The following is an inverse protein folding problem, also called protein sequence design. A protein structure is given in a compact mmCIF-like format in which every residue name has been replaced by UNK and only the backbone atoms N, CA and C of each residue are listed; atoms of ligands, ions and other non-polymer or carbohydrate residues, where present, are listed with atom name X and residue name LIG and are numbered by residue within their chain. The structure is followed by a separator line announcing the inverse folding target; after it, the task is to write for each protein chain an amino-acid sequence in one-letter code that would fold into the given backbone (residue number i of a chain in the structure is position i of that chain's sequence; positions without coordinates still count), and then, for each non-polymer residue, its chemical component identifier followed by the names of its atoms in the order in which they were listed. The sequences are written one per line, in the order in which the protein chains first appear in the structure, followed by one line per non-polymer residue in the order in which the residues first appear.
data_IF_285682741222
#
_entry.id   IF_285682741222
#
_cell.length_a   1.000
_cell.length_b   1.000
_cell.length_c   1.000
_cell.angle_alpha   90.00
_cell.angle_beta   90.00
_cell.angle_gamma   90.00
#
_symmetry.space_group_name_H-M   'P 1'
#
loop_
_entity.id
_entity.type
_entity.pdbx_description
1 polymer ?
#
# COMPACT_ATOMS: atom_id res chain seq x y z
N UNK A 1 4.78 9.75 -10.32
CA UNK A 1 6.40 9.96 -10.95
C UNK A 1 6.52 10.35 -10.81
N UNK A 2 7.39 10.36 -9.23
CA UNK A 2 8.69 11.75 -8.83
C UNK A 2 9.38 12.16 -10.22
N UNK A 3 9.66 12.74 -10.03
CA UNK A 3 10.25 13.77 -11.21
C UNK A 3 11.84 13.57 -11.65
N UNK A 4 12.05 13.92 -12.19
CA UNK A 4 13.56 13.46 -13.08
C UNK A 4 14.87 13.17 -11.76
N UNK A 5 14.92 14.35 -10.62
CA UNK A 5 15.99 13.34 -9.64
C UNK A 5 15.22 12.56 -8.90
N UNK A 6 13.57 12.21 -8.49
CA UNK A 6 13.43 11.40 -7.33
C UNK A 6 13.50 10.31 -8.64
N UNK A 7 13.62 10.05 -10.06
CA UNK A 7 14.39 8.81 -10.74
C UNK A 7 15.42 8.09 -10.27
N UNK A 8 16.26 9.24 -10.07
CA UNK A 8 18.33 8.52 -9.49
C UNK A 8 18.17 7.84 -7.75
N UNK A 9 17.14 8.42 -7.11
CA UNK A 9 16.94 8.06 -6.48
C UNK A 9 16.44 6.73 -5.88
N UNK A 10 15.38 6.53 -6.67
CA UNK A 10 14.78 4.86 -6.68
C UNK A 10 15.46 4.04 -7.41
N UNK A 11 16.38 4.35 -8.56
CA UNK A 11 17.44 3.28 -8.91
C UNK A 11 18.39 2.98 -8.10
N UNK A 12 18.97 4.00 -7.08
CA UNK A 12 19.83 3.71 -5.68
C UNK A 12 19.31 3.35 -4.77
N UNK A 13 17.81 3.28 -4.54
CA UNK A 13 17.06 2.20 -3.99
C UNK A 13 16.92 0.75 -3.96
N UNK A 14 16.49 0.99 -5.38
CA UNK A 14 16.58 -0.29 -6.31
C UNK A 14 18.07 -1.45 -6.07
N UNK A 15 18.91 -0.63 -6.67
CA UNK A 15 20.60 -1.25 -6.54
C UNK A 15 19.96 -2.17 -5.26
N UNK A 16 20.47 -1.48 -3.87
CA UNK A 16 20.55 -1.78 -2.95
C UNK A 16 19.16 -2.73 -2.15
N UNK A 17 18.25 -2.58 -2.58
CA UNK A 17 17.18 -3.58 -2.64
C UNK A 17 17.50 -4.98 -3.18
N UNK A 18 17.86 -4.86 -4.41
CA UNK A 18 17.98 -6.29 -5.22
C UNK A 18 19.54 -6.75 -4.64
N UNK A 19 20.42 -5.94 -4.16
CA UNK A 19 21.78 -6.47 -3.69
C UNK A 19 21.31 -7.20 -2.19
N UNK A 20 20.18 -6.47 -1.97
CA UNK A 20 19.92 -7.35 -0.05
C UNK A 20 20.55 -6.58 0.62
N UNK A 21 20.96 -5.23 0.50
CA UNK A 21 21.13 -4.50 1.81
C UNK A 21 20.23 -3.85 2.51
N UNK A 22 19.34 -4.38 3.38
CA UNK A 22 17.90 -3.99 4.33
C UNK A 22 18.33 -2.81 4.71
N UNK A 23 19.56 -2.27 5.19
CA UNK A 23 19.54 -1.18 6.47
C UNK A 23 19.55 0.17 4.86
N UNK A 24 20.47 -0.08 4.21
CA UNK A 24 20.76 0.91 2.74
C UNK A 24 18.97 1.19 2.20
N UNK A 25 18.16 -0.07 2.01
CA UNK A 25 17.05 0.59 1.24
C UNK A 25 16.61 1.38 2.41
N UNK A 26 16.17 0.81 3.98
CA UNK A 26 15.43 1.26 4.60
C UNK A 26 15.57 3.10 4.48
N UNK A 27 17.11 3.45 4.73
CA UNK A 27 17.54 4.66 4.83
C UNK A 27 17.38 5.66 3.54
N UNK A 28 17.56 4.88 2.43
CA UNK A 28 17.08 5.48 0.90
C UNK A 28 15.38 5.39 1.15
N UNK A 29 14.46 5.05 1.63
CA UNK A 29 13.33 5.22 1.49
C UNK A 29 12.78 6.33 2.74
N UNK A 30 13.70 6.44 3.59
CA UNK A 30 13.14 7.25 4.67
C UNK A 30 13.88 8.77 4.27
N UNK A 31 14.51 8.65 3.63
CA UNK A 31 15.22 9.80 3.34
C UNK A 31 14.08 10.73 1.96
N UNK A 32 13.70 9.68 1.05
CA UNK A 32 12.56 10.21 0.46
C UNK A 32 11.47 10.58 1.12
N UNK A 33 10.83 9.80 2.00
CA UNK A 33 10.09 10.28 2.35
C UNK A 33 10.22 11.59 3.78
N UNK A 34 11.20 11.85 4.43
CA UNK A 34 11.37 12.80 4.99
C UNK A 34 11.64 13.98 3.90
N UNK A 35 11.92 13.58 2.48
CA UNK A 35 11.83 14.75 1.38
C UNK A 35 10.20 15.11 1.14
N UNK A 36 9.68 14.62 1.62
CA UNK A 36 8.05 15.15 0.97
C UNK A 36 7.64 13.79 0.28
N UNK A 37 8.01 12.70 -0.06
CA UNK A 37 8.07 11.70 -1.02
C UNK A 37 6.66 11.02 -0.09
N UNK A 38 5.23 10.52 -1.06
CA UNK A 38 4.45 9.48 -0.01
C UNK A 38 4.95 7.92 -0.47
N UNK A 39 5.19 7.48 0.62
CA UNK A 39 5.62 6.10 0.61
C UNK A 39 4.87 5.07 -0.56
N UNK A 40 3.23 5.28 -0.91
CA UNK A 40 2.74 4.43 -1.37
C UNK A 40 2.95 4.79 -3.35
N UNK A 41 3.41 6.27 -3.25
CA UNK A 41 3.98 6.65 -4.78
C UNK A 41 5.62 6.08 -5.24
N UNK A 42 6.30 6.25 -3.74
CA UNK A 42 7.45 5.82 -3.86
C UNK A 42 7.76 3.94 -4.38
N UNK A 43 6.71 3.19 -3.25
CA UNK A 43 6.71 1.76 -4.26
C UNK A 43 5.79 1.64 -5.50
N UNK A 44 5.40 2.93 -6.05
CA UNK A 44 4.80 2.40 -7.23
C UNK A 44 5.80 2.51 -8.30
N UNK A 45 7.01 3.83 -8.00
CA UNK A 45 7.91 3.89 -8.59
C UNK A 45 8.67 2.79 -8.69
N UNK A 46 8.93 2.11 -8.00
CA UNK A 46 9.64 1.04 -7.83
C UNK A 46 9.42 -0.09 -8.35
N UNK A 47 8.08 -0.53 -8.18
CA UNK A 47 7.53 -1.53 -8.83
C UNK A 47 7.45 -1.27 -10.69
N UNK A 48 7.76 -0.33 -11.05
CA UNK A 48 7.30 0.33 -12.45
C UNK A 48 8.73 0.05 -12.90
N UNK A 49 9.62 0.55 -12.27
CA UNK A 49 11.28 0.10 -12.39
C UNK A 49 11.52 -1.13 -12.43
N UNK A 50 11.19 -1.88 -11.29
CA UNK A 50 11.08 -3.83 -11.52
C UNK A 50 10.61 -3.84 -12.79
N UNK A 51 9.58 -3.44 -13.62
CA UNK A 51 8.61 -4.30 -14.55
C UNK A 51 10.01 -3.37 -16.00
N UNK A 52 10.24 -2.57 -15.75
CA UNK A 52 11.69 -2.28 -16.89
C UNK A 52 12.94 -2.87 -16.97
N UNK A 53 13.34 -3.20 -15.37
CA UNK A 53 14.71 -4.04 -15.94
C UNK A 53 14.09 -5.22 -15.66
N UNK A 54 12.81 -5.95 -15.78
CA UNK A 54 12.40 -7.41 -16.11
C UNK A 54 12.03 -7.31 -17.83
N UNK A 55 11.83 -6.26 -18.58
CA UNK A 55 11.87 -6.18 -19.61
C UNK A 55 12.92 -5.60 -20.39
N UNK A 56 14.12 -5.19 -19.86
CA UNK A 56 15.67 -5.31 -20.60
C UNK A 56 16.39 -6.16 -20.43
N UNK A 57 16.14 -7.07 -19.71
CA UNK A 57 16.64 -8.66 -19.92
C UNK A 57 15.50 -9.38 -20.36
N UNK A 58 14.26 -9.32 -20.87
CA UNK A 58 13.76 -10.55 -21.95
C UNK A 58 13.52 -9.99 -23.45
N UNK A 59 13.67 -8.42 -23.60
CA UNK A 59 13.93 -7.98 -24.89
C UNK A 59 14.79 -7.14 -25.06
N UNK A 60 15.80 -7.69 -26.00
CA UNK A 60 17.15 -7.67 -26.32
C UNK A 60 17.20 -6.28 -27.30
N UNK A 61 16.61 -5.66 -27.99
CA UNK A 61 16.71 -4.49 -28.30
C UNK A 61 15.73 -3.06 -27.59
N UNK A 62 15.43 -3.07 -26.26
CA UNK A 62 15.16 -2.04 -25.69
C UNK A 62 16.01 -1.48 -25.32
N UNK A 63 17.53 -1.89 -25.03
CA UNK A 63 18.33 -1.12 -24.12
C UNK A 63 18.78 -0.58 -25.24
N UNK A 64 18.80 -0.20 -26.85
CA UNK A 64 19.37 0.36 -27.89
C UNK A 64 17.60 1.45 -28.45
N UNK A 65 16.45 1.29 -27.37
CA UNK A 65 15.91 2.01 -28.22
C UNK A 65 15.67 3.54 -27.26
N UNK A 66 15.14 4.53 -28.17
CA UNK A 66 14.74 6.00 -27.88
C UNK A 66 13.94 6.06 -26.78
N UNK A 67 13.07 4.85 -26.53
CA UNK A 67 11.91 5.01 -25.50
C UNK A 67 12.42 5.30 -23.97
N UNK A 68 13.92 4.78 -23.84
CA UNK A 68 14.72 5.21 -21.87
C UNK A 68 14.78 6.54 -22.28
N UNK A 69 14.51 7.11 -21.11
CA UNK A 69 14.95 8.11 -20.22
C UNK A 69 16.88 7.85 -20.08
N UNK A 70 17.24 9.16 -20.06
CA UNK A 70 18.74 8.88 -19.54
C UNK A 70 19.23 8.27 -18.57
N UNK A 71 18.50 8.50 -17.37
CA UNK A 71 18.55 7.81 -16.26
C UNK A 71 18.43 6.06 -16.29
N UNK A 72 17.12 5.87 -16.89
CA UNK A 72 16.92 4.21 -17.29
C UNK A 72 18.01 3.74 -18.19
N UNK A 73 19.01 4.58 -19.01
CA UNK A 73 19.54 3.58 -19.86
C UNK A 73 21.11 3.58 -19.02
N UNK A 74 21.76 4.75 -18.44
CA UNK A 74 22.94 4.59 -17.16
C UNK A 74 22.61 3.81 -16.59
N UNK A 75 21.57 3.79 -15.29
CA UNK A 75 21.84 2.53 -14.15
C UNK A 75 20.38 1.37 -14.56
N UNK A 76 19.43 1.66 -15.43
CA UNK A 76 18.48 0.72 -15.57
C UNK A 76 19.45 -0.52 -16.44
N UNK A 77 19.84 -0.35 -17.11
CA UNK A 77 20.67 -1.14 -18.19
C UNK A 77 21.85 -2.21 -17.22
N UNK A 78 22.59 -1.52 -16.60
CA UNK A 78 23.36 -2.09 -15.88
C UNK A 78 23.26 -2.81 -14.76
N UNK A 79 22.05 -2.05 -13.94
CA UNK A 79 20.96 -3.11 -13.02
C UNK A 79 20.59 -3.97 -13.35
N UNK A 80 20.05 -4.04 -14.77
CA UNK A 80 19.37 -5.38 -15.20
C UNK A 80 20.37 -6.13 -15.57
N UNK A 81 21.58 -5.86 -15.83
CA UNK A 81 22.40 -7.20 -15.96
C UNK A 81 22.97 -7.76 -15.21
N UNK A 82 23.29 -7.14 -13.97
CA UNK A 82 23.45 -7.46 -12.91
C UNK A 82 22.25 -8.86 -11.99
N UNK A 83 20.93 -8.25 -12.03
CA UNK A 83 19.89 -8.98 -11.44
C UNK A 83 19.62 -9.99 -11.81
N UNK A 84 19.11 -11.13 -10.76
CA UNK A 84 18.65 -11.96 -11.82
C UNK A 84 17.27 -12.11 -11.64
N UNK A 85 16.80 -13.19 -12.54
CA UNK A 85 15.27 -13.09 -13.65
C UNK A 85 14.27 -13.45 -12.85
N UNK A 86 14.59 -14.27 -11.31
CA UNK A 86 13.86 -15.15 -10.71
C UNK A 86 13.85 -13.66 -9.10
N UNK A 87 15.00 -13.28 -9.11
CA UNK A 87 14.84 -12.12 -8.07
C UNK A 87 14.07 -11.74 -8.07
N UNK A 88 13.80 -10.69 -9.61
CA UNK A 88 12.91 -10.00 -10.27
C UNK A 88 11.74 -10.00 -10.00
N UNK A 89 11.33 -11.15 -10.32
CA UNK A 89 10.03 -11.81 -10.34
C UNK A 89 9.08 -11.63 -8.75
N UNK A 90 9.97 -12.37 -7.76
CA UNK A 90 10.16 -12.49 -6.78
C UNK A 90 9.62 -11.25 -6.38
N UNK A 91 10.95 -10.01 -6.32
CA UNK A 91 10.74 -8.56 -5.75
C UNK A 91 9.34 -7.89 -6.13
N UNK A 92 9.14 -8.13 -7.23
CA UNK A 92 8.19 -7.76 -8.10
C UNK A 92 6.67 -7.86 -7.46
N UNK A 93 6.38 -9.12 -6.89
CA UNK A 93 5.28 -9.86 -6.67
C UNK A 93 5.08 -9.75 -5.19
N UNK A 94 6.23 -9.44 -4.29
CA UNK A 94 6.28 -9.22 -2.93
C UNK A 94 5.76 -8.04 -2.45
N UNK A 95 6.34 -6.56 -3.40
CA UNK A 95 5.58 -5.06 -3.54
C UNK A 95 4.40 -5.43 -4.20
N UNK A 96 4.08 -5.69 -4.62
CA UNK A 96 2.60 -5.65 -5.11
C UNK A 96 1.30 -5.88 -4.08
N UNK A 97 1.99 -7.29 -3.20
CA UNK A 97 1.57 -6.95 -2.06
C UNK A 97 1.03 -6.22 -1.30
N UNK A 98 3.07 -6.11 -0.72
CA UNK A 98 3.03 -4.83 0.01
C UNK A 98 2.33 -3.46 -0.49
N UNK A 99 2.17 -3.10 -1.62
CA UNK A 99 1.32 -2.11 -2.24
C UNK A 99 0.17 -2.10 -1.38
N UNK A 100 -0.49 -3.11 -1.57
CA UNK A 100 -2.11 -3.43 -1.23
C UNK A 100 -2.54 -3.49 -0.05
N UNK A 101 -1.54 -4.12 1.10
CA UNK A 101 -0.99 -4.15 2.21
C UNK A 101 -0.96 -2.44 2.98
N UNK A 102 -0.02 -2.11 2.10
CA UNK A 102 -0.17 -0.48 2.50
C UNK A 102 -0.66 0.16 2.39
N UNK A 103 -1.95 0.35 1.21
CA UNK A 103 -3.20 1.00 1.20
C UNK A 103 -4.13 1.20 2.29
N UNK A 104 -4.46 0.12 2.65
CA UNK A 104 -5.14 -0.54 3.94
C UNK A 104 -4.86 -0.11 5.59
N UNK A 105 -3.25 -0.46 5.66
CA UNK A 105 -2.58 -0.20 6.66
C UNK A 105 -2.53 1.09 7.42
N UNK A 106 -3.14 1.54 8.76
CA UNK A 106 -3.19 2.50 9.61
C UNK A 106 -1.74 3.46 9.45
N UNK A 107 -0.69 2.50 9.30
CA UNK A 107 0.46 2.97 9.27
C UNK A 107 1.27 2.37 7.74
N UNK A 108 0.76 3.45 6.72
CA UNK A 108 1.44 2.92 5.50
C UNK A 108 3.11 2.69 5.46
N UNK A 109 3.62 3.71 5.94
CA UNK A 109 5.47 3.99 5.44
C UNK A 109 5.86 2.49 6.53
N UNK A 110 5.56 1.98 7.56
CA UNK A 110 5.99 0.69 8.36
C UNK A 110 5.66 -0.62 7.35
N UNK A 111 4.48 -0.55 7.09
CA UNK A 111 3.97 -1.73 5.84
C UNK A 111 5.09 -2.05 5.03
N UNK A 112 5.24 -0.52 4.07
CA UNK A 112 6.38 -0.70 3.29
C UNK A 112 7.61 -1.06 3.62
N UNK A 113 7.95 -0.21 4.88
CA UNK A 113 9.28 -0.56 5.46
C UNK A 113 9.87 -2.50 5.58
N UNK A 114 8.75 -2.81 6.34
CA UNK A 114 8.55 -4.49 6.63
C UNK A 114 8.61 -5.20 5.25
N UNK A 115 7.96 -4.42 4.34
CA UNK A 115 8.09 -5.51 3.19
C UNK A 115 9.07 -5.08 2.67
N UNK A 116 10.20 -4.30 2.19
CA UNK A 116 11.46 -3.88 1.65
C UNK A 116 12.08 -5.15 2.04
N UNK A 117 12.43 -4.86 3.79
CA UNK A 117 13.03 -5.69 4.80
C UNK A 117 13.05 -7.19 3.93
N UNK A 118 11.59 -7.66 4.27
CA UNK A 118 11.10 -9.01 3.45
C UNK A 118 12.28 -9.18 2.40
N UNK A 119 11.99 -8.62 1.36
CA UNK A 119 12.49 -8.66 -0.26
C UNK A 119 14.20 -8.58 0.16
N UNK A 120 14.70 -7.68 0.74
CA UNK A 120 16.21 -7.95 0.64
C UNK A 120 16.67 -9.37 1.55
N UNK A 121 15.69 -9.66 2.47
CA UNK A 121 16.79 -10.97 2.99
C UNK A 121 15.97 -12.41 2.33
N UNK A 122 15.05 -11.84 0.88
CA UNK A 122 14.58 -13.26 0.74
C UNK A 122 15.29 -14.12 0.18
N UNK A 123 15.62 -15.69 1.06
CA UNK A 123 16.62 -16.26 0.14
C UNK A 123 16.47 -16.70 -1.49
N UNK A 124 16.88 -17.03 -2.12
CA UNK A 124 16.72 -17.78 -3.40
C UNK A 124 16.31 -19.20 -2.95
N UNK A 125 14.66 -19.42 -3.14
CA UNK A 125 14.47 -20.69 -3.37
C UNK A 125 14.75 -21.67 -4.28
N UNK A 126 15.23 -22.94 -3.80
CA UNK A 126 16.49 -23.66 -4.44
C UNK A 126 14.48 -24.26 -5.50
N UNK A 127 15.00 -24.71 -7.06
CA UNK A 127 14.01 -25.76 -7.45
C UNK A 127 13.86 -26.91 -6.85
N UNK A 128 12.49 -27.43 -7.01
CA UNK A 128 12.00 -28.46 -6.01
C UNK A 128 12.80 -29.47 -6.43
N UNK A 129 13.27 -30.13 -7.46
CA UNK A 129 14.05 -31.00 -8.10
C UNK A 129 15.21 -30.59 -7.38
N UNK A 130 15.94 -29.80 -7.10
CA UNK A 130 16.80 -29.99 -6.10
C UNK A 130 16.92 -30.19 -5.16
N UNK A 131 15.98 -29.79 -4.53
CA UNK A 131 15.24 -30.38 -2.55
C UNK A 131 14.99 -31.96 -2.60
N UNK A 132 14.04 -31.89 -3.86
CA UNK A 132 13.61 -33.94 -3.48
C UNK A 132 15.27 -34.71 -4.20
N UNK A 133 16.42 -33.75 -4.46
CA UNK A 133 17.34 -34.76 -4.47
C UNK A 133 17.96 -34.61 -3.80
N UNK A 134 17.94 -33.44 -2.79
CA UNK A 134 18.21 -33.22 -1.68
C UNK A 134 17.77 -34.13 -0.46
N UNK A 135 16.56 -34.38 -0.55
CA UNK A 135 15.62 -35.00 0.18
C UNK A 135 15.63 -36.72 -0.18
N UNK A 136 16.41 -36.99 -1.28
CA UNK A 136 16.74 -38.93 -1.47
C UNK A 136 15.26 -39.06 -2.17
N UNK A 137 15.31 -38.58 -3.05
CA UNK A 137 13.89 -39.01 -4.14
C UNK A 137 12.42 -38.68 -3.84
N UNK A 138 11.90 -38.93 -4.70
CA UNK A 138 10.16 -38.23 -4.44
C UNK A 138 9.77 -38.96 -3.20
N UNK A 139 8.89 -38.25 -2.41
CA UNK A 139 8.26 -39.04 -1.71
C UNK A 139 6.79 -39.49 -2.58
N UNK A 140 6.46 -40.82 -1.74
CA UNK A 140 5.64 -41.49 -2.49
C UNK A 140 4.23 -40.85 -1.77
N UNK A 141 3.46 -40.46 -3.12
CA UNK A 141 2.94 -39.62 -2.25
C UNK A 141 1.44 -40.55 -2.11
N UNK A 142 1.60 -42.23 -1.76
CA UNK A 142 0.52 -43.37 -1.65
C UNK A 142 0.37 -43.29 -0.49
N UNK A 143 1.01 -42.19 0.54
CA UNK A 143 0.46 -41.75 2.10
C UNK A 143 0.13 -40.66 2.11
N UNK A 144 -0.40 -40.16 1.89
CA UNK A 144 -1.86 -39.21 2.41
C UNK A 144 -2.69 -39.70 3.65
N UNK A 145 -2.81 -40.20 4.36
CA UNK A 145 -3.99 -40.68 5.47
C UNK A 145 -5.24 -39.60 5.05
N UNK A 146 -6.15 -40.69 4.38
CA UNK A 146 -7.22 -39.96 4.20
C UNK A 146 -8.21 -39.68 5.46
N UNK A 147 -7.75 -38.44 5.91
CA UNK A 147 -8.59 -37.68 7.14
C UNK A 147 -10.43 -38.15 6.58
N UNK A 148 -10.66 -39.54 7.52
CA UNK A 148 -12.13 -39.40 7.10
C UNK A 148 -12.94 -37.89 7.90
N UNK A 149 -13.86 -38.35 6.86
CA UNK A 149 -14.77 -36.83 6.78
C UNK A 149 -15.81 -37.43 8.08
N UNK A 150 -15.96 -36.75 8.86
CA UNK A 150 -16.90 -37.13 9.96
C UNK A 150 -18.50 -37.33 9.38
N UNK A 151 -19.13 -38.70 9.83
CA UNK A 151 -19.87 -39.34 8.91
C UNK A 151 -21.20 -38.33 9.90
N UNK A 152 -21.70 -37.45 8.98
CA UNK A 152 -22.90 -36.75 9.52
C UNK A 152 -23.81 -37.66 9.81
N UNK A 153 -23.96 -38.16 11.14
CA UNK A 153 -25.63 -38.80 12.00
C UNK A 153 -26.81 -38.05 11.37
N UNK A 154 -27.88 -38.70 10.86
CA UNK A 154 -28.99 -37.97 10.69
C UNK A 154 -29.98 -37.86 11.92
N UNK A 155 -30.49 -36.88 12.83
CA UNK A 155 -30.83 -36.57 14.09
C UNK A 155 -32.39 -37.38 13.98
N UNK A 156 -32.64 -38.18 14.58
CA UNK A 156 -33.67 -39.40 14.56
C UNK A 156 -34.94 -38.35 15.40
N UNK A 157 -36.21 -38.28 15.08
CA UNK A 157 -36.71 -37.03 15.85
C UNK A 157 -37.52 -38.17 16.66
N UNK A 158 -37.50 -37.26 17.85
CA UNK A 158 -38.39 -38.22 19.11
C UNK A 158 -39.03 -36.41 19.49
N UNK A 159 -40.27 -36.67 19.59
CA UNK A 159 -41.46 -35.41 19.74
C UNK A 159 -41.90 -35.57 21.33
N UNK A 160 -42.05 -34.50 21.78
CA UNK A 160 -42.84 -34.01 22.63
C UNK A 160 -42.41 -32.47 23.29
N UNK A 161 -43.47 -31.57 24.47
CA UNK A 161 -43.91 -31.07 23.53
C UNK A 161 -44.04 -29.06 23.40
N UNK A 162 -44.35 -28.59 22.64
CA UNK A 162 -44.33 -26.96 22.24
C UNK A 162 -45.42 -26.57 23.40
N UNK A 163 -44.36 -25.51 24.42
CA UNK A 163 -44.97 -24.64 24.98
C UNK A 163 -45.73 -23.14 24.46
N UNK A 164 -46.66 -23.16 24.06
CA UNK A 164 -47.07 -21.74 23.51
C UNK A 164 -46.81 -20.14 23.71
N UNK A 165 -45.71 -19.74 23.52
CA UNK A 165 -45.90 -18.18 23.42
C UNK A 165 -46.02 -17.09 22.72
N UNK A 166 -46.62 -16.37 22.13
CA UNK A 166 -47.08 -15.53 21.39
C UNK A 166 -46.37 -14.27 20.40
N UNK A 167 -46.45 -15.10 19.11
CA UNK A 167 -45.28 -14.22 18.13
C UNK A 167 -45.87 -12.86 18.04
N UNK A 168 -45.02 -11.76 18.33
CA UNK A 168 -45.02 -10.38 18.00
C UNK A 168 -44.26 -10.29 16.42
N UNK A 169 -45.39 -9.68 15.62
CA UNK A 169 -44.55 -9.19 14.41
C UNK A 169 -43.67 -8.27 14.21
N UNK A 170 -42.61 -8.19 13.13
CA UNK A 170 -41.85 -7.19 12.89
C UNK A 170 -42.12 -6.18 12.26
N UNK A 171 -42.38 -5.21 13.44
CA UNK A 171 -42.67 -3.81 12.35
C UNK A 171 -41.69 -2.93 12.02
N UNK A 172 -41.51 -2.29 11.07
CA UNK A 172 -40.71 -2.05 10.12
C UNK A 172 -40.21 -0.24 10.69
N UNK A 173 -39.65 -0.40 11.51
CA UNK A 173 -38.97 1.09 12.14
C UNK A 173 -38.48 2.07 10.90
N UNK A 174 -39.23 3.41 10.64
CA UNK A 174 -38.33 4.59 9.81
C UNK A 174 -37.24 4.92 10.36
N UNK A 175 -36.58 5.49 9.97
CA UNK A 175 -35.37 6.10 10.10
C UNK A 175 -35.79 7.74 10.90
N UNK A 176 -35.62 7.77 11.94
CA UNK A 176 -35.74 9.02 13.07
C UNK A 176 -35.08 10.50 12.53
N UNK A 177 -34.96 10.85 11.95
CA UNK A 177 -33.81 12.27 11.60
C UNK A 177 -33.93 12.73 12.82
N UNK A 178 -32.22 13.22 13.31
CA UNK A 178 -32.22 14.31 14.08
C UNK A 178 -32.78 15.71 13.98
N UNK A 179 -33.73 16.26 14.99
CA UNK A 179 -34.13 17.10 14.73
C UNK A 179 -33.00 18.62 15.08
N UNK A 180 -33.55 19.77 14.46
CA UNK A 180 -32.16 20.89 14.32
C UNK A 180 -32.16 21.20 15.52
N UNK A 181 -31.03 21.88 15.98
CA UNK A 181 -30.66 22.19 17.18
C UNK A 181 -31.01 23.61 17.38
N UNK A 182 -31.95 23.75 18.32
CA UNK A 182 -33.14 25.10 18.28
C UNK A 182 -31.73 26.46 18.53
N UNK A 183 -32.06 27.22 18.34
CA UNK A 183 -31.40 29.26 18.58
C UNK A 183 -31.76 28.80 19.66
N UNK A 184 -31.21 29.40 20.49
CA UNK A 184 -31.34 30.34 21.83
C UNK A 184 -31.17 31.54 21.71
N UNK A 185 -31.96 32.32 20.77
CA UNK A 185 -32.47 34.15 20.67
C UNK A 185 -33.33 34.27 21.16
N UNK A 186 -33.02 34.64 22.66
CA UNK A 186 -34.59 35.50 22.95
C UNK A 186 -33.34 36.71 23.95
N UNK A 187 -33.32 37.89 23.58
CA UNK A 187 -33.23 39.09 24.11
C UNK A 187 -32.67 40.07 22.67
N UNK A 188 -34.03 41.28 23.27
CA UNK A 188 -34.75 42.10 22.10
C UNK A 188 -33.82 43.28 22.40
N UNK A 189 -33.52 43.83 20.89
CA UNK A 189 -33.08 45.44 20.92
C UNK A 189 -34.17 46.03 21.43
N UNK A 190 -33.58 48.04 21.13
CA UNK A 190 -33.94 48.27 19.87
C UNK A 190 -32.76 49.84 19.54
N UNK A 191 -32.80 49.87 18.66
CA UNK A 191 -33.13 51.02 18.08
C UNK A 191 -31.70 52.03 18.16
N UNK A 192 -30.41 52.36 16.90
CA UNK A 192 -29.68 53.37 16.58
C UNK A 192 -30.81 54.65 16.48
N UNK A 193 -29.95 56.21 16.33
CA UNK A 193 -29.72 57.18 15.09
C UNK A 193 -28.61 57.42 14.48
N UNK A 194 -28.82 58.43 13.80
CA UNK A 194 -27.32 59.01 12.45
C UNK A 194 -27.56 60.24 13.00
N UNK A 195 -26.50 60.84 12.47
CA UNK A 195 -26.28 62.36 12.42
C UNK A 195 -24.99 62.73 13.11
N UNK A 196 -24.27 63.73 13.44
CA UNK A 196 -23.60 64.21 12.06
C UNK A 196 -22.43 65.25 12.17
N UNK A 197 -21.35 65.56 11.78
CA UNK A 197 -20.33 66.66 11.57
C UNK A 197 -19.46 66.62 13.41
N UNK A 198 -18.26 67.10 13.34
CA UNK A 198 -17.36 68.18 12.86
C UNK A 198 -15.82 68.01 13.10
N UNK A 199 -15.11 67.87 12.71
CA UNK A 199 -13.70 68.93 11.54
C UNK A 199 -13.16 69.13 12.29
N UNK A 200 -11.49 69.56 12.19
CA UNK A 200 -10.43 69.83 12.50
C UNK A 200 -9.15 69.47 13.26
N UNK A 201 -8.14 69.23 13.02
CA UNK A 201 -7.30 70.22 12.88
C UNK A 201 -6.11 69.54 12.19
N UNK A 202 -5.95 69.91 11.33
CA UNK A 202 -4.38 70.25 10.59
C UNK A 202 -2.97 70.28 10.27
N UNK A 203 -3.05 69.75 8.98
CA UNK A 203 -1.29 69.80 7.85
C UNK A 203 -0.68 70.76 8.95
N UNK A 204 0.44 70.79 8.54
CA UNK A 204 1.01 70.25 7.35
C UNK A 204 2.72 69.79 6.73
N UNK A 205 2.97 69.24 5.77
CA UNK A 205 4.55 69.08 5.38
C UNK A 205 5.02 69.98 4.61
N UNK A 206 6.45 70.04 4.48
CA UNK A 206 7.13 70.50 3.44
C UNK A 206 8.42 70.74 3.99
N UNK A 207 9.89 70.15 3.70
CA UNK A 207 10.53 70.54 2.04
C UNK A 207 11.49 69.64 1.87
#
# INVERSE_FOLDING_TARGET
MLGQAGAVQIFNLLEKLLAGDGAGTLEDLQNLYHNGHDPVLITQDVLRNLHLLTRLKIVPDLKNSNILTETERTMGVPLAEKAPLDGLGRAYQMLLTALDEAKRAPRPMEAIEMAMIRVSYVAPVPALQTLLQGLGGTPDVSAVPQQAAPKAEAPKGEAAPVEEAPQQSPQQAAPKEPAPWEDDEDDAAPAAPQQETQQQDAAPPKM
#
